data_IF_958242124551
#
_entry.id   IF_958242124551
#
_cell.length_a   1.000
_cell.length_b   1.000
_cell.length_c   1.000
_cell.angle_alpha   90.00
_cell.angle_beta   90.00
_cell.angle_gamma   90.00
#
_symmetry.space_group_name_H-M   'P 1'
#
loop_
_entity.id
_entity.type
_entity.pdbx_description
1 polymer ?
#
# COMPACT_ATOMS: atom_id res chain seq x y z
N UNK A 1 -35.66 4.38 88.31
CA UNK A 1 -36.50 4.72 87.41
C UNK A 1 -35.75 5.52 86.11
N UNK A 2 -34.57 4.72 85.27
CA UNK A 2 -33.89 5.23 84.51
C UNK A 2 -33.41 4.50 83.04
N UNK A 3 -33.55 3.33 83.34
CA UNK A 3 -33.14 2.20 82.29
C UNK A 3 -33.55 2.92 80.84
N UNK A 4 -35.63 2.79 80.18
CA UNK A 4 -35.58 2.85 79.45
C UNK A 4 -35.06 3.72 77.91
N UNK A 5 -34.66 4.88 78.86
CA UNK A 5 -34.38 6.42 78.31
C UNK A 5 -33.30 6.30 77.62
N UNK A 6 -32.23 5.52 78.20
CA UNK A 6 -30.66 5.44 77.81
C UNK A 6 -30.52 4.79 76.23
N UNK A 7 -31.43 3.42 76.66
CA UNK A 7 -31.28 2.40 75.30
C UNK A 7 -32.24 3.31 73.76
N UNK A 8 -32.94 4.27 74.02
CA UNK A 8 -33.79 5.34 73.39
C UNK A 8 -33.03 6.42 72.55
N UNK A 9 -31.80 6.61 73.38
CA UNK A 9 -31.22 7.76 73.09
C UNK A 9 -30.02 6.89 72.11
N UNK A 10 -29.41 5.81 72.74
CA UNK A 10 -28.35 5.30 71.96
C UNK A 10 -29.09 4.86 70.61
N UNK A 11 -30.17 4.50 70.26
CA UNK A 11 -30.73 4.20 68.55
C UNK A 11 -31.14 5.10 68.10
N UNK A 12 -31.10 6.30 68.79
CA UNK A 12 -31.09 7.90 68.32
C UNK A 12 -29.62 8.00 67.56
N UNK A 13 -28.70 8.22 68.62
CA UNK A 13 -27.74 8.45 68.05
C UNK A 13 -27.16 6.93 66.77
N UNK A 14 -27.49 6.00 67.04
CA UNK A 14 -26.97 4.92 66.26
C UNK A 14 -27.64 5.78 64.42
N UNK A 15 -28.76 5.75 64.83
CA UNK A 15 -29.72 6.37 63.59
C UNK A 15 -29.56 7.38 62.89
N UNK A 16 -28.62 8.88 63.42
CA UNK A 16 -28.69 9.58 63.26
C UNK A 16 -26.84 9.71 62.50
N UNK A 17 -25.59 8.39 63.11
CA UNK A 17 -24.61 7.99 62.70
C UNK A 17 -25.23 7.23 61.17
N UNK A 18 -25.81 6.60 61.17
CA UNK A 18 -26.36 5.85 59.50
C UNK A 18 -26.86 6.88 58.65
N UNK A 19 -27.67 7.98 59.16
CA UNK A 19 -27.97 8.74 58.02
C UNK A 19 -26.92 9.59 57.83
N UNK A 20 -25.84 10.31 58.95
CA UNK A 20 -24.72 10.83 58.23
C UNK A 20 -23.83 10.34 57.05
N UNK A 21 -23.46 8.67 57.42
CA UNK A 21 -22.88 7.89 56.69
C UNK A 21 -24.01 7.80 55.47
N UNK A 22 -25.16 7.17 55.36
CA UNK A 22 -26.06 7.37 53.98
C UNK A 22 -25.47 8.54 53.42
N UNK A 23 -25.44 10.18 53.84
CA UNK A 23 -24.93 11.26 53.31
C UNK A 23 -23.61 11.30 52.04
N UNK A 24 -22.70 10.71 53.20
CA UNK A 24 -21.92 10.87 52.55
C UNK A 24 -21.55 10.37 51.70
N UNK A 25 -22.42 8.98 51.59
CA UNK A 25 -21.95 7.73 50.32
C UNK A 25 -22.78 8.11 49.49
N UNK A 26 -23.88 8.82 49.31
CA UNK A 26 -24.75 9.17 48.12
C UNK A 26 -23.87 9.95 46.90
N UNK A 27 -24.19 10.06 45.64
CA UNK A 27 -23.87 10.93 44.94
C UNK A 27 -24.92 12.35 45.46
N UNK A 28 -24.17 13.12 44.78
CA UNK A 28 -24.64 14.18 45.06
C UNK A 28 -25.63 14.96 43.56
N UNK A 29 -26.45 15.60 44.02
CA UNK A 29 -27.10 16.01 42.35
C UNK A 29 -26.02 16.79 41.28
N UNK A 30 -24.89 17.24 42.19
CA UNK A 30 -23.75 18.37 41.46
C UNK A 30 -23.16 17.00 40.57
N UNK A 31 -22.46 15.92 41.55
CA UNK A 31 -21.95 15.27 41.10
C UNK A 31 -22.31 13.92 39.68
N UNK A 32 -24.15 14.47 39.74
CA UNK A 32 -24.66 13.17 38.83
C UNK A 32 -24.59 13.69 37.49
N UNK A 33 -24.82 15.35 37.53
CA UNK A 33 -24.72 16.47 36.10
C UNK A 33 -23.24 16.32 35.60
N UNK A 34 -22.55 16.68 36.37
CA UNK A 34 -21.03 16.43 36.15
C UNK A 34 -21.07 15.33 35.09
N UNK A 35 -20.93 13.93 35.71
CA UNK A 35 -21.18 12.65 35.02
C UNK A 35 -21.79 12.78 33.30
N UNK A 36 -22.64 13.23 33.48
CA UNK A 36 -23.67 13.31 32.52
C UNK A 36 -23.14 14.37 31.42
N UNK A 37 -22.73 15.58 31.92
CA UNK A 37 -22.27 16.32 31.08
C UNK A 37 -20.41 15.89 30.27
N UNK A 38 -19.89 14.62 31.15
CA UNK A 38 -18.74 14.72 30.16
C UNK A 38 -18.34 13.33 29.57
N UNK A 39 -19.72 12.24 29.90
CA UNK A 39 -19.95 11.33 29.33
C UNK A 39 -20.37 11.69 28.03
N UNK A 40 -19.84 10.53 27.12
CA UNK A 40 -20.52 10.19 26.09
C UNK A 40 -22.01 9.74 25.86
N UNK A 41 -22.67 10.19 25.04
CA UNK A 41 -23.94 10.04 25.28
C UNK A 41 -24.11 8.53 24.48
N UNK A 42 -25.22 8.03 24.76
CA UNK A 42 -25.19 6.64 23.53
C UNK A 42 -25.85 7.30 22.59
N UNK A 43 -26.27 8.23 21.76
CA UNK A 43 -25.95 8.76 20.37
C UNK A 43 -24.44 8.72 20.13
N UNK A 44 -24.28 9.50 20.56
CA UNK A 44 -22.33 9.72 20.29
C UNK A 44 -21.91 8.66 19.58
N UNK A 45 -21.72 7.63 20.97
CA UNK A 45 -21.34 6.62 20.58
C UNK A 45 -21.66 5.47 19.39
N UNK A 46 -23.07 5.52 19.39
CA UNK A 46 -23.63 4.58 17.77
C UNK A 46 -23.22 5.48 16.93
N UNK A 47 -23.45 6.80 17.02
CA UNK A 47 -22.75 7.74 15.46
C UNK A 47 -21.10 7.53 15.23
N UNK A 48 -20.25 7.15 16.13
CA UNK A 48 -19.18 7.05 16.18
C UNK A 48 -18.62 5.44 15.36
N UNK A 49 -19.34 4.84 16.36
CA UNK A 49 -19.47 3.07 15.46
C UNK A 49 -19.59 3.52 13.97
N UNK A 50 -20.63 4.37 13.35
CA UNK A 50 -21.22 3.97 12.30
C UNK A 50 -20.33 5.09 11.51
N UNK A 51 -19.72 5.57 11.76
CA UNK A 51 -18.88 6.44 11.05
C UNK A 51 -17.26 6.01 10.96
N UNK A 52 -16.98 5.38 11.81
CA UNK A 52 -15.38 4.13 12.62
C UNK A 52 -15.19 3.21 10.96
N UNK A 53 -14.46 3.42 10.68
CA UNK A 53 -13.53 1.92 9.43
C UNK A 53 -13.18 0.36 10.73
N UNK A 54 -13.84 0.23 10.12
CA UNK A 54 -14.15 -1.52 11.11
C UNK A 54 -12.74 -2.26 10.73
N UNK A 55 -12.14 -2.86 11.78
CA UNK A 55 -10.89 -3.28 11.17
C UNK A 55 -11.10 -4.22 10.26
N UNK A 56 -12.42 -5.11 9.88
CA UNK A 56 -12.78 -5.86 8.44
C UNK A 56 -12.38 -5.37 7.65
N UNK A 57 -12.78 -4.04 7.38
CA UNK A 57 -13.04 -2.98 6.01
C UNK A 57 -11.46 -2.54 5.46
N UNK A 58 -10.81 -2.31 6.91
CA UNK A 58 -9.01 -1.70 6.74
C UNK A 58 -8.26 -2.89 6.21
N UNK A 59 -8.54 -4.43 6.67
CA UNK A 59 -8.08 -5.55 6.05
C UNK A 59 -8.39 -6.46 5.12
N UNK A 60 -9.82 -6.04 4.37
CA UNK A 60 -10.44 -5.74 2.64
C UNK A 60 -9.64 -4.95 1.98
N UNK A 61 -9.69 -3.53 1.88
CA UNK A 61 -8.81 -2.90 1.76
C UNK A 61 -7.21 -3.32 1.70
N UNK A 62 -6.43 -3.66 2.81
CA UNK A 62 -5.20 -4.25 2.67
C UNK A 62 -4.53 -4.92 1.50
N UNK A 63 -6.17 -6.72 1.57
CA UNK A 63 -5.73 -7.73 0.63
C UNK A 63 -5.92 -6.93 -0.75
N UNK A 64 -6.82 -6.01 -0.94
CA UNK A 64 -6.88 -5.95 -2.55
C UNK A 64 -5.83 -4.91 -3.17
N UNK A 65 -5.35 -3.97 -2.18
CA UNK A 65 -4.08 -3.43 -2.41
C UNK A 65 -2.78 -3.98 -2.89
N UNK A 66 -2.65 -5.11 -1.46
CA UNK A 66 -1.92 -6.13 -2.25
C UNK A 66 -1.65 -7.18 -3.06
N UNK A 67 -3.20 -7.45 -3.59
CA UNK A 67 -3.40 -7.76 -5.17
C UNK A 67 -3.00 -7.15 -5.77
N UNK A 68 -3.54 -6.29 -6.28
CA UNK A 68 -3.34 -4.73 -6.99
C UNK A 68 -1.50 -4.54 -7.21
N UNK A 69 -0.78 -4.59 -6.24
CA UNK A 69 0.39 -4.69 -6.48
C UNK A 69 1.24 -5.68 -6.62
N UNK A 70 0.65 -6.81 -6.27
CA UNK A 70 1.26 -7.90 -7.30
C UNK A 70 0.91 -8.21 -8.32
N UNK A 71 0.15 -7.41 -8.97
CA UNK A 71 -0.38 -7.95 -10.57
C UNK A 71 0.33 -6.49 -11.21
N UNK A 72 0.58 -5.47 -10.67
CA UNK A 72 1.28 -4.54 -11.20
C UNK A 72 2.89 -5.09 -11.53
N UNK A 73 3.30 -5.58 -10.51
CA UNK A 73 4.82 -6.53 -10.11
C UNK A 73 5.04 -7.15 -11.43
N UNK A 74 3.84 -8.08 -11.49
CA UNK A 74 3.53 -8.86 -12.31
C UNK A 74 4.22 -8.92 -13.74
N UNK A 75 3.15 -7.89 -13.91
CA UNK A 75 3.19 -6.81 -15.42
C UNK A 75 4.58 -6.50 -15.78
N UNK A 76 5.12 -5.65 -14.53
CA UNK A 76 6.54 -5.25 -14.43
C UNK A 76 7.49 -6.27 -15.23
N UNK A 77 7.47 -7.32 -14.56
CA UNK A 77 8.74 -8.33 -14.89
C UNK A 77 8.48 -9.03 -16.03
N UNK A 78 7.14 -8.60 -16.86
CA UNK A 78 7.16 -9.47 -18.00
C UNK A 78 7.34 -8.52 -19.10
N UNK A 79 7.10 -7.25 -18.76
CA UNK A 79 7.41 -6.54 -19.56
C UNK A 79 9.49 -6.16 -19.84
N UNK A 80 9.99 -5.96 -18.25
CA UNK A 80 11.35 -6.40 -18.71
C UNK A 80 12.20 -7.76 -19.33
N UNK A 81 11.16 -8.72 -19.33
CA UNK A 81 11.57 -10.01 -20.05
C UNK A 81 11.78 -9.30 -21.86
N UNK A 82 10.44 -8.79 -22.05
CA UNK A 82 10.17 -8.38 -23.69
C UNK A 82 11.31 -7.33 -24.08
N UNK A 83 11.60 -6.17 -23.02
CA UNK A 83 12.65 -4.94 -23.22
C UNK A 83 14.01 -5.76 -23.61
N UNK A 84 14.10 -6.86 -22.67
CA UNK A 84 15.80 -8.07 -22.86
C UNK A 84 15.65 -8.79 -24.05
N UNK A 85 14.60 -8.53 -24.98
CA UNK A 85 14.22 -9.68 -25.78
C UNK A 85 14.14 -8.94 -27.36
N UNK A 86 13.39 -7.07 -27.03
CA UNK A 86 13.78 -6.63 -27.64
C UNK A 86 15.37 -5.92 -28.40
N UNK A 87 16.04 -5.69 -27.17
CA UNK A 87 17.47 -5.07 -27.08
C UNK A 87 18.59 -6.71 -28.08
N UNK A 88 18.26 -7.63 -27.65
CA UNK A 88 18.63 -8.63 -27.96
C UNK A 88 18.57 -8.26 -29.66
N UNK A 89 17.36 -8.57 -30.29
CA UNK A 89 16.90 -8.33 -31.52
C UNK A 89 17.76 -6.95 -32.19
N UNK A 90 17.47 -6.02 -31.74
CA UNK A 90 18.27 -4.89 -32.34
C UNK A 90 19.48 -4.93 -32.46
N UNK A 91 20.58 -5.72 -31.33
CA UNK A 91 21.61 -6.06 -31.63
C UNK A 91 22.04 -7.03 -32.44
N UNK A 92 21.22 -8.05 -33.05
CA UNK A 92 21.49 -9.06 -33.84
C UNK A 92 21.01 -8.22 -35.57
N UNK A 93 20.10 -7.34 -35.59
CA UNK A 93 19.70 -6.92 -37.05
C UNK A 93 21.40 -5.95 -37.17
N UNK A 94 21.85 -4.87 -36.11
CA UNK A 94 22.72 -4.29 -36.10
C UNK A 94 23.88 -5.07 -36.79
N UNK A 95 24.12 -6.39 -35.94
CA UNK A 95 25.31 -6.99 -36.47
C UNK A 95 24.85 -7.51 -37.83
N UNK A 96 24.04 -7.90 -38.40
CA UNK A 96 22.98 -8.87 -39.83
C UNK A 96 23.91 -7.28 -41.06
N UNK A 97 23.23 -5.89 -40.40
CA UNK A 97 24.01 -5.26 -41.57
C UNK A 97 24.57 -4.69 -41.69
N UNK A 98 26.04 -4.64 -40.61
CA UNK A 98 27.28 -4.35 -41.28
C UNK A 98 27.68 -5.63 -41.66
N UNK A 99 27.65 -7.06 -41.14
CA UNK A 99 27.74 -7.85 -42.36
C UNK A 99 27.37 -8.36 -44.10
N UNK A 100 26.26 -7.89 -43.83
CA UNK A 100 26.31 -7.18 -45.28
C UNK A 100 26.66 -6.17 -45.65
N UNK A 101 26.89 -5.10 -45.45
CA UNK A 101 27.83 -4.07 -45.81
C UNK A 101 29.38 -4.64 -46.45
N UNK A 102 29.91 -5.02 -45.62
CA UNK A 102 31.31 -5.76 -45.66
C UNK A 102 30.88 -6.71 -46.97
N UNK A 103 30.11 -7.70 -46.96
CA UNK A 103 29.53 -8.31 -48.15
C UNK A 103 29.93 -7.66 -49.39
N UNK A 104 29.45 -6.78 -49.63
CA UNK A 104 28.77 -5.60 -50.30
C UNK A 104 30.32 -4.70 -51.10
N UNK A 105 30.49 -4.65 -49.82
CA UNK A 105 32.68 -3.78 -49.71
C UNK A 105 33.24 -4.89 -50.83
N UNK A 106 33.24 -6.00 -50.46
CA UNK A 106 33.90 -7.14 -50.67
C UNK A 106 33.38 -7.56 -52.51
N UNK A 107 32.23 -8.12 -52.53
CA UNK A 107 31.78 -7.60 -53.90
C UNK A 107 32.15 -6.42 -55.18
N UNK A 108 31.85 -5.52 -54.88
CA UNK A 108 32.46 -4.31 -55.30
C UNK A 108 33.47 -4.18 -55.53
N UNK A 109 34.51 -4.54 -54.96
CA UNK A 109 35.74 -4.79 -55.27
C UNK A 109 36.16 -5.49 -56.62
N UNK A 110 36.09 -6.72 -56.01
CA UNK A 110 35.84 -7.84 -57.12
C UNK A 110 35.24 -7.53 -58.22
N UNK A 111 34.27 -6.81 -58.54
CA UNK A 111 33.86 -6.39 -59.80
C UNK A 111 34.43 -5.63 -60.07
N UNK A 112 35.28 -4.78 -59.66
CA UNK A 112 35.98 -3.51 -59.94
C UNK A 112 37.24 -4.17 -61.06
N UNK A 113 37.92 -4.80 -59.66
CA UNK A 113 38.79 -6.02 -60.42
C UNK A 113 38.84 -6.95 -61.42
N UNK A 114 37.97 -7.44 -61.58
CA UNK A 114 37.42 -8.59 -62.79
C UNK A 114 37.18 -7.52 -64.34
N UNK A 115 36.80 -6.18 -63.95
CA UNK A 115 36.09 -5.24 -64.94
C UNK A 115 37.41 -5.05 -65.54
N UNK A 116 38.83 -4.55 -64.65
CA UNK A 116 40.02 -4.31 -65.40
C UNK A 116 40.62 -5.01 -66.00
N UNK A 117 40.84 -6.55 -65.06
CA UNK A 117 41.54 -7.50 -66.02
C UNK A 117 40.65 -7.72 -67.36
N UNK A 118 39.07 -7.26 -67.15
CA UNK A 118 38.48 -7.77 -68.87
C UNK A 118 38.92 -6.37 -69.71
N UNK A 119 39.00 -5.71 -69.34
CA UNK A 119 39.85 -4.30 -70.25
C UNK A 119 41.32 -4.25 -70.70
N UNK A 120 42.23 -4.68 -70.16
CA UNK A 120 43.29 -5.34 -69.81
C UNK A 120 43.55 -6.35 -71.43
N UNK A 121 42.93 -7.50 -70.83
CA UNK A 121 42.27 -8.34 -71.79
C UNK A 121 42.50 -8.07 -73.44
N UNK A 122 41.25 -6.83 -73.58
CA UNK A 122 40.73 -6.25 -74.71
C UNK A 122 41.45 -5.66 -75.22
N UNK A 123 42.58 -4.80 -74.56
CA UNK A 123 43.60 -3.90 -75.19
C UNK A 123 44.48 -5.32 -75.72
N UNK A 124 44.99 -5.97 -74.86
CA UNK A 124 45.76 -6.81 -75.59
C UNK A 124 45.65 -7.84 -76.82
N UNK A 125 44.09 -8.12 -76.87
CA UNK A 125 44.17 -8.56 -77.88
C UNK A 125 43.84 -7.72 -79.27
N UNK A 126 43.78 -6.27 -79.39
CA UNK A 126 43.71 -5.17 -80.38
C UNK A 126 44.83 -4.78 -80.69
N UNK A 127 46.10 -4.77 -80.34
CA UNK A 127 47.66 -4.56 -80.49
C UNK A 127 48.39 -5.80 -80.70
#
# INVERSE_FOLDING_TARGET
MSEPWHLILDKLEIMQQEMAEMKANMATKQELEDIKANMATKQELEDMKANMATKAELNEIKADMAKGFAAVHQAIREIDVIVKRLERNQEQQMQLLLRQERIIDMLCRRSLEHEAAISDLRLALKG
#
